data_IF_387193551566
#
_entry.id   IF_387193551566
#
_cell.length_a   1.000
_cell.length_b   1.000
_cell.length_c   1.000
_cell.angle_alpha   90.00
_cell.angle_beta   90.00
_cell.angle_gamma   90.00
#
_symmetry.space_group_name_H-M   'P 1'
#
loop_
_entity.id
_entity.type
_entity.pdbx_description
1 polymer ?
#
# COMPACT_ATOMS: atom_id res chain seq x y z
N UNK A 1 32.73 -7.68 14.58
CA UNK A 1 31.69 -8.00 14.06
C UNK A 1 30.40 -7.26 13.88
N UNK A 2 29.98 -6.96 12.95
CA UNK A 2 29.22 -5.69 12.91
C UNK A 2 27.95 -5.88 13.03
N UNK A 3 27.49 -5.21 13.92
CA UNK A 3 26.07 -5.21 14.89
C UNK A 3 25.45 -5.43 14.26
N UNK A 4 24.51 -5.97 14.97
CA UNK A 4 22.96 -6.54 14.86
C UNK A 4 22.29 -5.63 14.91
N UNK A 5 22.20 -4.46 14.12
CA UNK A 5 21.40 -3.35 14.11
C UNK A 5 20.19 -3.14 12.93
N UNK A 6 20.06 -4.68 12.04
CA UNK A 6 19.18 -4.66 11.27
C UNK A 6 19.32 -4.17 9.70
N UNK A 7 20.55 -3.29 10.15
CA UNK A 7 20.73 -3.14 8.88
C UNK A 7 22.04 -3.56 7.79
N UNK A 8 22.21 -4.48 8.27
CA UNK A 8 23.22 -5.61 7.37
C UNK A 8 22.15 -6.98 6.76
N UNK A 9 20.96 -6.83 6.93
CA UNK A 9 19.91 -7.69 6.00
C UNK A 9 19.31 -6.64 5.02
N UNK A 10 19.41 -5.08 5.01
CA UNK A 10 19.13 -4.50 3.95
C UNK A 10 20.07 -4.35 2.11
N UNK A 11 19.79 -4.99 1.79
CA UNK A 11 19.95 -5.42 0.44
C UNK A 11 21.08 -3.82 0.23
N UNK A 12 20.67 -2.85 0.60
CA UNK A 12 21.18 -1.40 0.44
C UNK A 12 22.80 -1.14 1.21
N UNK A 13 22.36 -1.49 2.20
CA UNK A 13 23.00 -0.33 3.90
C UNK A 13 24.16 -2.08 3.41
N UNK A 14 24.22 -3.15 2.79
CA UNK A 14 25.74 -3.42 2.98
C UNK A 14 26.61 -3.03 2.16
N UNK A 15 26.22 -2.58 1.20
CA UNK A 15 27.45 -1.44 -0.09
C UNK A 15 27.62 -0.56 0.51
N UNK A 16 28.75 -0.22 1.32
CA UNK A 16 29.25 1.03 1.95
C UNK A 16 29.86 2.01 0.64
N UNK A 17 29.25 3.53 0.72
CA UNK A 17 29.46 4.34 0.33
C UNK A 17 28.70 4.96 -1.04
N UNK A 18 27.55 3.68 -1.69
CA UNK A 18 27.17 3.42 -2.53
C UNK A 18 25.84 4.18 -2.84
N UNK A 19 25.53 4.87 -1.70
CA UNK A 19 24.14 6.58 -1.46
C UNK A 19 23.13 5.59 -1.89
N UNK A 20 22.45 4.97 -1.64
CA UNK A 20 21.59 3.71 -2.31
C UNK A 20 20.71 3.82 -1.00
N UNK A 21 21.08 3.84 -0.02
CA UNK A 21 20.43 4.20 0.70
C UNK A 21 19.42 4.92 0.81
N UNK A 22 19.81 6.12 0.82
CA UNK A 22 19.20 7.70 0.48
C UNK A 22 18.16 7.82 -0.78
N UNK A 23 18.13 6.97 -1.43
CA UNK A 23 17.02 7.14 -2.72
C UNK A 23 15.32 5.99 -2.95
N UNK A 24 15.81 4.80 -1.14
CA UNK A 24 15.18 4.05 -0.67
C UNK A 24 14.46 4.27 0.45
N UNK A 25 13.15 4.51 -0.09
CA UNK A 25 12.22 4.94 1.24
C UNK A 25 11.94 3.68 2.11
N UNK A 26 11.91 3.86 3.14
CA UNK A 26 11.33 2.65 4.06
C UNK A 26 9.65 2.90 4.90
N UNK A 27 9.20 1.97 4.33
CA UNK A 27 7.69 1.90 5.04
C UNK A 27 8.01 2.38 6.87
N UNK A 28 7.34 3.22 7.28
CA UNK A 28 6.94 3.79 8.80
C UNK A 28 7.27 2.50 9.86
N UNK A 29 6.28 1.11 9.30
CA UNK A 29 7.21 0.04 10.50
C UNK A 29 8.04 -0.74 10.48
N UNK A 30 9.07 0.19 9.31
CA UNK A 30 9.80 -0.58 9.41
C UNK A 30 10.84 -0.76 10.46
N UNK A 31 11.08 -0.01 11.69
CA UNK A 31 11.30 0.01 13.15
C UNK A 31 10.93 -0.97 13.89
N UNK A 32 9.30 -1.04 13.71
CA UNK A 32 8.86 -2.01 14.42
C UNK A 32 8.39 -3.88 13.75
N UNK A 33 8.85 -3.46 12.50
CA UNK A 33 9.65 -5.26 11.99
C UNK A 33 10.85 -5.56 12.15
N UNK A 34 11.38 -4.93 12.42
CA UNK A 34 12.87 -5.22 12.90
C UNK A 34 12.84 -5.95 14.06
N UNK A 35 12.14 -6.37 14.98
CA UNK A 35 12.32 -7.25 16.13
C UNK A 35 12.13 -9.08 15.79
N UNK A 36 11.37 -8.54 14.29
CA UNK A 36 11.23 -9.79 13.93
C UNK A 36 12.05 -10.46 12.90
N UNK A 37 12.93 -10.00 12.72
CA UNK A 37 14.36 -9.88 11.56
C UNK A 37 13.72 -10.05 10.18
N UNK A 38 13.46 -9.37 9.75
CA UNK A 38 12.90 -8.49 8.34
C UNK A 38 14.06 -9.20 7.67
N UNK A 39 13.55 -9.58 6.23
CA UNK A 39 14.88 -9.71 5.06
C UNK A 39 13.38 -8.75 4.39
N UNK A 40 14.51 -7.84 3.42
CA UNK A 40 14.14 -6.84 2.57
C UNK A 40 14.79 -7.15 1.20
N UNK A 41 13.40 -6.87 0.45
CA UNK A 41 13.72 -6.61 -1.28
C UNK A 41 13.13 -5.26 -1.21
N UNK A 42 13.88 -4.68 -2.64
CA UNK A 42 13.80 -3.77 -3.41
C UNK A 42 11.83 -3.25 -4.22
N UNK A 43 11.33 -2.75 -3.96
CA UNK A 43 10.12 -2.70 -4.29
C UNK A 43 9.68 -1.05 -4.86
N UNK A 44 9.50 -0.29 -5.88
CA UNK A 44 8.94 0.32 -5.91
C UNK A 44 9.95 1.76 -5.48
N UNK A 45 11.09 1.58 -5.30
CA UNK A 45 12.35 2.64 -4.61
C UNK A 45 11.79 2.13 -2.94
N UNK A 46 11.29 1.13 -2.77
CA UNK A 46 10.83 0.80 -1.12
C UNK A 46 11.40 -0.22 -0.73
N UNK A 47 11.83 -0.03 0.56
CA UNK A 47 12.28 -1.39 1.11
C UNK A 47 10.72 -2.21 1.84
N UNK A 48 10.65 -3.20 1.31
CA UNK A 48 9.53 -3.91 1.71
C UNK A 48 10.13 -5.59 2.46
N UNK A 49 9.11 -5.45 3.47
CA UNK A 49 9.76 -6.78 4.07
C UNK A 49 9.26 -8.49 3.74
N UNK A 50 9.96 -8.51 2.78
CA UNK A 50 9.52 -10.25 2.01
C UNK A 50 9.43 -11.53 2.98
N UNK A 51 9.60 -11.58 4.09
CA UNK A 51 9.99 -12.63 5.42
C UNK A 51 10.70 -12.41 6.54
N UNK A 52 11.04 -12.82 7.54
CA UNK A 52 11.06 -12.61 8.76
C UNK A 52 11.55 -14.45 9.14
N UNK A 53 12.81 -13.41 9.80
CA UNK A 53 13.09 -15.35 11.00
C UNK A 53 12.20 -15.51 11.97
N UNK A 54 11.46 -14.70 12.48
CA UNK A 54 10.76 -15.14 13.85
C UNK A 54 9.26 -15.83 13.40
N UNK A 55 9.35 -15.51 11.69
CA UNK A 55 7.82 -15.85 11.41
C UNK A 55 7.92 -17.28 10.44
N UNK A 56 7.52 -18.08 10.75
CA UNK A 56 8.12 -18.76 9.01
C UNK A 56 6.12 -18.74 8.34
N UNK A 57 6.92 -18.55 6.86
CA UNK A 57 6.06 -18.43 5.66
C UNK A 57 4.39 -19.13 6.07
N UNK A 58 5.06 -20.30 6.48
CA UNK A 58 3.72 -21.32 7.06
C UNK A 58 2.63 -20.94 7.80
N UNK A 59 3.50 -20.05 9.20
CA UNK A 59 2.86 -19.34 10.17
C UNK A 59 1.92 -18.55 10.02
N UNK A 60 3.03 -17.85 9.08
CA UNK A 60 2.01 -16.67 8.16
C UNK A 60 1.00 -16.63 6.98
N UNK A 61 1.10 -17.60 6.51
CA UNK A 61 -0.23 -18.30 5.95
C UNK A 61 -0.96 -18.68 6.33
N UNK A 62 -1.16 -19.44 7.85
CA UNK A 62 -2.01 -20.12 8.43
C UNK A 62 -2.60 -18.86 9.48
N UNK A 63 -2.06 -17.66 9.99
CA UNK A 63 -2.68 -16.30 10.21
C UNK A 63 -3.07 -15.88 9.51
N UNK A 64 -2.95 -15.17 8.21
CA UNK A 64 -3.71 -14.47 7.05
C UNK A 64 -5.32 -15.65 6.59
N UNK A 65 -5.39 -16.83 6.92
CA UNK A 65 -5.79 -17.77 6.07
C UNK A 65 -7.05 -17.85 7.81
N UNK A 66 -6.75 -17.82 8.79
CA UNK A 66 -7.26 -18.01 9.92
C UNK A 66 -7.65 -17.19 11.03
N UNK A 67 -6.92 -15.88 10.76
CA UNK A 67 -6.99 -14.78 11.65
C UNK A 67 -6.98 -13.51 10.63
N UNK A 68 -5.81 -12.64 10.86
CA UNK A 68 -5.44 -11.31 10.23
C UNK A 68 -4.36 -11.49 10.15
N UNK A 69 -3.86 -10.62 9.00
CA UNK A 69 -2.63 -10.00 9.40
C UNK A 69 -2.41 -8.67 8.48
N UNK A 70 -1.68 -7.60 9.57
CA UNK A 70 -0.97 -6.36 8.89
C UNK A 70 -0.11 -6.59 7.90
N UNK A 71 0.15 -5.86 6.99
CA UNK A 71 1.02 -6.62 5.66
C UNK A 71 1.33 -5.21 5.35
N UNK A 72 2.57 -5.01 5.30
CA UNK A 72 3.00 -3.86 4.69
C UNK A 72 3.84 -3.81 3.45
N UNK A 73 3.20 -3.30 2.18
CA UNK A 73 3.05 -3.07 1.01
C UNK A 73 3.77 -2.46 0.21
N UNK A 74 4.29 -2.73 -0.77
CA UNK A 74 6.00 -1.68 -1.37
C UNK A 74 4.84 -1.10 -2.98
N UNK A 75 3.26 -1.24 -2.67
CA UNK A 75 3.04 -0.49 -3.63
C UNK A 75 3.42 1.42 -3.70
N UNK A 76 3.82 1.84 -4.92
CA UNK A 76 4.05 3.45 -4.89
C UNK A 76 2.94 4.21 -5.72
N UNK A 77 1.72 5.34 -4.53
CA UNK A 77 0.98 5.82 -5.38
C UNK A 77 1.40 6.67 -6.06
N UNK A 78 0.89 7.10 -7.07
CA UNK A 78 0.80 8.09 -8.06
C UNK A 78 -0.13 8.84 -8.11
N UNK A 79 0.02 10.19 -7.61
CA UNK A 79 -1.41 11.19 -7.88
C UNK A 79 -1.30 11.87 -9.38
N UNK A 80 -2.67 12.05 -9.53
CA UNK A 80 -3.13 12.48 -10.68
C UNK A 80 -3.68 13.31 -10.55
N UNK A 81 -3.72 14.94 -10.88
CA UNK A 81 -4.71 16.21 -10.66
C UNK A 81 -4.29 17.36 -11.18
N UNK A 82 -5.59 17.60 -11.87
CA UNK A 82 -6.02 19.03 -12.75
C UNK A 82 -7.47 18.27 -13.69
N UNK A 83 -7.35 19.41 -14.41
CA UNK A 83 -8.65 19.27 -15.49
C UNK A 83 -8.80 18.02 -16.35
N UNK A 84 -7.32 17.63 -17.21
CA UNK A 84 -7.42 16.51 -17.74
C UNK A 84 -7.42 15.31 -17.20
N UNK A 85 -7.23 15.11 -15.88
CA UNK A 85 -6.79 13.86 -15.07
C UNK A 85 -7.63 12.34 -15.52
N UNK A 86 -8.84 12.70 -15.88
CA UNK A 86 -9.75 12.01 -16.16
C UNK A 86 -9.57 11.63 -17.57
N UNK A 87 -8.69 12.33 -18.61
CA UNK A 87 -9.00 12.21 -19.66
C UNK A 87 -7.46 11.19 -20.22
N UNK A 88 -6.34 11.79 -19.34
CA UNK A 88 -5.15 11.59 -18.92
C UNK A 88 -5.38 9.48 -18.64
N UNK A 89 -5.88 9.39 -17.36
CA UNK A 89 -6.03 7.89 -16.89
C UNK A 89 -7.21 7.64 -17.85
N UNK A 90 -8.15 7.82 -18.64
CA UNK A 90 -8.65 7.17 -19.45
C UNK A 90 -8.08 6.60 -20.79
N UNK A 91 -6.99 7.43 -21.52
CA UNK A 91 -5.82 7.25 -22.58
C UNK A 91 -4.49 6.16 -22.02
N UNK A 92 -4.48 6.07 -20.36
CA UNK A 92 -3.65 5.29 -19.99
C UNK A 92 -3.60 3.62 -19.69
N UNK A 93 -5.44 3.48 -19.24
CA UNK A 93 -5.28 1.99 -18.65
C UNK A 93 -6.49 1.85 -19.96
N UNK A 94 -6.62 0.28 -19.85
CA UNK A 94 -7.38 -0.66 -20.60
C UNK A 94 -8.95 -0.76 -20.11
N UNK A 95 -9.58 -0.24 -18.79
CA UNK A 95 -10.26 -0.08 -18.09
C UNK A 95 -11.16 1.34 -19.03
N UNK A 96 -12.49 1.44 -18.96
CA UNK A 96 -13.33 2.82 -18.78
C UNK A 96 -13.12 3.75 -17.64
N UNK A 97 -12.31 4.39 -17.50
CA UNK A 97 -12.23 5.68 -16.42
C UNK A 97 -13.36 6.10 -16.10
N UNK A 98 -14.14 7.03 -16.89
CA UNK A 98 -15.44 7.77 -16.56
C UNK A 98 -16.22 6.75 -16.10
N UNK A 99 -16.28 5.28 -15.67
CA UNK A 99 -17.16 4.74 -14.92
C UNK A 99 -17.06 4.90 -13.84
N UNK A 100 -15.69 4.95 -13.23
CA UNK A 100 -14.81 4.83 -12.06
C UNK A 100 -15.66 6.55 -11.09
N UNK A 101 -16.61 6.42 -10.29
CA UNK A 101 -17.21 7.42 -9.67
C UNK A 101 -16.54 7.66 -8.48
N UNK A 102 -16.20 9.16 -8.18
CA UNK A 102 -15.69 9.89 -7.22
C UNK A 102 -16.15 9.04 -5.78
N UNK A 103 -14.77 8.74 -4.52
CA UNK A 103 -15.24 7.93 -3.91
C UNK A 103 -15.34 6.37 -3.62
N UNK A 104 -14.98 6.04 -5.35
CA UNK A 104 -14.49 4.60 -5.48
C UNK A 104 -13.50 4.44 -6.05
N UNK A 105 -13.11 3.24 -6.16
CA UNK A 105 -11.64 2.71 -6.77
C UNK A 105 -12.04 1.22 -8.01
N UNK A 106 -11.10 1.07 -8.25
CA UNK A 106 -10.99 -0.16 -9.68
C UNK A 106 -9.45 -0.58 -9.54
N UNK A 107 -9.67 -1.88 -10.40
CA UNK A 107 -8.36 -2.72 -10.50
C UNK A 107 -8.30 -2.25 -12.37
N UNK A 108 -6.70 -1.60 -12.59
CA UNK A 108 -6.70 -0.73 -13.44
C UNK A 108 -5.00 -1.65 -14.15
N UNK A 109 -5.29 -2.10 -15.42
CA UNK A 109 -4.00 -2.30 -16.57
C UNK A 109 -3.50 -1.27 -17.21
N UNK A 110 -2.70 -0.99 -16.96
CA UNK A 110 -1.13 -0.52 -18.14
C UNK A 110 -0.96 -1.01 -19.02
N UNK A 111 -0.76 -0.71 -19.95
CA UNK A 111 -0.42 -1.78 -21.63
C UNK A 111 0.69 -0.50 -22.35
N UNK A 112 1.87 -1.14 -22.68
CA UNK A 112 2.37 -0.65 -24.37
C UNK A 112 1.32 -1.04 -24.98
N UNK A 113 2.12 -0.04 -26.16
CA UNK A 113 1.21 0.34 -27.73
C UNK A 113 0.90 -1.24 -28.27
N UNK A 114 1.62 -2.02 -28.25
CA UNK A 114 1.79 -3.18 -28.66
C UNK A 114 0.66 -4.52 -27.90
N UNK A 115 0.06 -3.71 -26.72
CA UNK A 115 -0.71 -4.64 -25.54
C UNK A 115 -0.06 -5.27 -25.09
N UNK A 116 1.16 -5.19 -24.68
CA UNK A 116 2.47 -5.69 -23.73
C UNK A 116 1.90 -4.82 -22.57
N UNK A 117 1.98 -6.14 -21.08
CA UNK A 117 1.57 -5.37 -20.31
C UNK A 117 2.43 -4.14 -19.29
N UNK A 118 2.30 -3.52 -18.90
CA UNK A 118 3.37 -2.37 -18.22
C UNK A 118 3.38 -2.63 -16.94
N UNK A 119 2.29 -2.62 -16.17
CA UNK A 119 1.91 -2.45 -14.67
C UNK A 119 0.41 -2.66 -14.31
N UNK A 120 0.42 -3.21 -13.52
CA UNK A 120 -1.04 -3.38 -12.46
C UNK A 120 -1.72 -2.40 -11.38
N UNK A 121 -2.18 -2.32 -10.90
CA UNK A 121 -2.80 -1.85 -9.28
C UNK A 121 -3.78 -1.33 -9.45
N UNK A 122 -4.46 -0.56 -7.92
CA UNK A 122 -5.10 -0.16 -8.00
C UNK A 122 -5.56 1.72 -7.99
N UNK A 123 -6.70 1.96 -8.81
CA UNK A 123 -6.95 3.26 -9.19
C UNK A 123 -8.15 3.69 -8.70
N UNK A 124 -7.82 4.41 -7.33
CA UNK A 124 -8.43 5.19 -6.61
C UNK A 124 -8.74 6.94 -7.01
N UNK A 125 -10.26 6.98 -7.53
CA UNK A 125 -10.72 8.44 -7.65
C UNK A 125 -11.27 8.91 -6.79
N UNK A 126 -10.39 9.86 -6.09
CA UNK A 126 -10.47 10.84 -4.63
C UNK A 126 -11.34 12.01 -4.92
N UNK A 127 -11.96 12.27 -6.28
CA UNK A 127 -12.39 13.16 -6.32
C UNK A 127 -12.72 13.19 -8.02
N UNK A 128 -13.47 14.28 -8.49
CA UNK A 128 -13.82 14.65 -10.08
C UNK A 128 -12.79 14.52 -11.09
N UNK A 129 -11.88 15.18 -10.47
CA UNK A 129 -10.16 15.94 -11.37
C UNK A 129 -8.75 15.23 -10.22
N UNK A 130 -9.12 14.24 -9.33
CA UNK A 130 -7.75 13.91 -8.42
C UNK A 130 -8.07 12.28 -8.35
N UNK A 131 -7.13 11.84 -8.78
CA UNK A 131 -6.81 10.15 -9.02
C UNK A 131 -5.57 9.68 -8.28
N UNK A 132 -5.74 8.84 -7.62
CA UNK A 132 -4.54 8.17 -6.92
C UNK A 132 -4.59 6.70 -7.80
N UNK A 133 -3.13 6.09 -8.28
CA UNK A 133 -2.86 4.52 -8.73
C UNK A 133 -1.82 4.05 -8.05
N UNK A 134 -2.06 3.16 -7.09
CA UNK A 134 -1.67 2.22 -6.08
C UNK A 134 -0.55 1.51 -7.37
N UNK A 135 0.22 1.55 -8.11
CA UNK A 135 0.98 0.67 -8.67
C UNK A 135 1.65 -0.57 -7.95
N UNK A 136 1.98 -1.66 -8.70
CA UNK A 136 2.56 -2.71 -8.64
C UNK A 136 4.08 -2.09 -8.96
N UNK A 137 5.43 -2.97 -8.98
CA UNK A 137 6.42 -2.58 -9.45
C UNK A 137 6.45 -2.35 -10.88
N UNK A 138 7.32 -1.13 -10.98
CA UNK A 138 7.56 -1.20 -12.35
C UNK A 138 7.35 0.80 -12.46
N UNK A 139 7.72 1.27 -13.75
CA UNK A 139 8.31 2.79 -14.12
C UNK A 139 6.75 3.63 -14.79
N UNK A 140 5.95 3.55 -14.24
CA UNK A 140 4.60 3.68 -15.04
C UNK A 140 4.73 5.64 -14.69
N UNK A 141 5.56 6.36 -13.64
CA UNK A 141 5.32 7.92 -13.58
C UNK A 141 6.50 8.07 -14.75
N UNK A 142 7.11 7.68 -15.39
CA UNK A 142 7.59 8.35 -16.95
C UNK A 142 6.75 8.07 -18.09
N UNK A 143 6.38 7.10 -17.84
CA UNK A 143 4.97 6.89 -19.49
C UNK A 143 3.85 7.98 -18.98
N UNK A 144 3.20 7.88 -17.83
CA UNK A 144 2.41 8.45 -17.43
C UNK A 144 2.13 10.27 -17.69
N UNK A 145 4.06 10.76 -17.36
CA UNK A 145 4.64 12.06 -17.91
C UNK A 145 5.47 11.81 -19.74
N UNK A 146 5.42 10.79 -20.32
CA UNK A 146 5.06 10.93 -21.70
C UNK A 146 3.84 10.75 -22.48
N UNK A 147 2.89 10.67 -21.79
CA UNK A 147 1.73 10.29 -22.50
C UNK A 147 0.88 12.00 -22.26
N UNK A 148 1.57 12.83 -20.87
CA UNK A 148 0.15 13.73 -20.44
C UNK A 148 0.95 14.80 -21.27
N UNK A 149 1.55 14.77 -21.89
CA UNK A 149 2.42 16.26 -23.12
C UNK A 149 0.92 17.02 -23.74
N UNK A 150 0.91 18.04 -23.53
CA UNK A 150 -0.07 19.55 -23.50
C UNK A 150 -1.15 18.92 -22.85
N UNK A 151 -1.39 18.34 -21.77
CA UNK A 151 -3.02 18.05 -20.70
C UNK A 151 -2.38 19.01 -19.55
N UNK A 152 -3.56 19.41 -18.76
CA UNK A 152 -3.50 20.29 -17.42
C UNK A 152 -3.63 19.01 -16.27
N UNK A 153 -2.33 18.73 -16.46
CA UNK A 153 -2.50 17.43 -15.17
C UNK A 153 -1.22 17.57 -14.49
N UNK A 154 -1.46 17.46 -13.10
CA UNK A 154 -0.02 17.33 -12.81
C UNK A 154 0.06 16.06 -11.86
N UNK A 155 1.01 15.36 -12.48
CA UNK A 155 1.77 13.87 -11.77
C UNK A 155 2.49 14.16 -10.71
N UNK A 156 2.37 13.55 -9.06
CA UNK A 156 3.20 13.73 -8.28
C UNK A 156 3.28 12.67 -7.02
N UNK A 157 4.27 12.31 -6.73
CA UNK A 157 4.30 11.90 -5.28
C UNK A 157 3.02 12.06 -4.46
N UNK A 158 1.86 11.74 -3.97
CA UNK A 158 1.53 12.13 -2.53
C UNK A 158 1.60 11.95 -1.56
N UNK A 159 2.84 11.22 -1.10
CA UNK A 159 3.55 10.97 0.13
C UNK A 159 3.24 9.83 0.86
N UNK A 160 2.46 9.27 0.29
CA UNK A 160 1.60 7.96 1.31
C UNK A 160 2.18 6.57 0.91
N UNK A 161 2.15 5.97 2.08
CA UNK A 161 2.71 4.40 2.43
C UNK A 161 1.15 3.72 2.11
N UNK A 162 1.19 2.39 1.57
CA UNK A 162 0.07 1.52 2.05
C UNK A 162 0.31 0.45 2.50
N UNK A 163 -0.90 0.27 3.36
CA UNK A 163 -0.83 -1.35 4.14
C UNK A 163 -2.02 -1.91 4.14
N UNK A 164 -1.94 -3.11 4.37
CA UNK A 164 -3.10 -3.75 4.39
C UNK A 164 -3.58 -4.62 5.39
N UNK A 165 -5.14 -4.62 6.12
CA UNK A 165 -5.24 -5.63 6.56
C UNK A 165 -6.19 -6.64 6.52
N UNK A 166 -5.73 -7.71 6.26
CA UNK A 166 -6.22 -9.10 5.36
C UNK A 166 -6.18 -10.21 6.57
N UNK A 167 -7.60 -10.95 6.15
CA UNK A 167 -8.14 -12.43 6.94
C UNK A 167 -9.28 -12.17 7.22
N UNK A 168 -9.77 -12.88 7.97
CA UNK A 168 -11.64 -13.53 8.59
C UNK A 168 -11.44 -12.33 9.81
N UNK A 169 -10.69 -11.94 10.37
CA UNK A 169 -10.70 -10.86 11.44
C UNK A 169 -10.56 -9.56 11.14
N UNK A 170 -9.96 -9.19 9.87
CA UNK A 170 -10.05 -7.75 9.45
C UNK A 170 -10.56 -6.75 9.75
N UNK A 171 -11.95 -7.08 9.43
CA UNK A 171 -13.65 -5.56 9.58
C UNK A 171 -13.29 -6.34 11.32
N UNK A 172 -13.16 -7.27 11.85
CA UNK A 172 -13.24 -6.46 13.19
C UNK A 172 -11.77 -5.65 14.20
N UNK A 173 -10.90 -6.15 13.30
CA UNK A 173 -9.21 -5.10 13.81
C UNK A 173 -9.57 -3.65 13.40
N UNK A 174 -10.38 -3.63 12.22
CA UNK A 174 -10.44 -2.21 11.75
C UNK A 174 -11.57 -1.39 12.34
N UNK A 175 -12.66 -2.29 12.97
CA UNK A 175 -13.83 -1.75 13.53
C UNK A 175 -12.96 -0.81 15.06
N UNK A 176 -12.45 -1.72 15.50
CA UNK A 176 -11.72 -1.26 17.04
C UNK A 176 -11.15 -0.32 17.01
N UNK A 177 -9.91 -0.04 15.88
CA UNK A 177 -9.07 0.66 15.83
C UNK A 177 -9.49 2.03 15.38
N UNK A 178 -10.41 1.89 14.35
CA UNK A 178 -11.05 3.59 13.71
C UNK A 178 -12.15 4.03 14.78
N UNK A 179 -11.65 5.36 15.02
CA UNK A 179 -12.24 6.20 15.80
C UNK A 179 -13.54 6.27 16.34
N UNK A 180 -14.20 6.27 14.74
CA UNK A 180 -15.73 6.14 14.84
C UNK A 180 -16.17 4.65 14.50
N UNK A 181 -15.22 3.93 14.33
CA UNK A 181 -15.72 2.48 13.81
C UNK A 181 -15.96 2.75 12.10
N UNK A 182 -15.84 1.18 11.10
CA UNK A 182 -15.75 1.29 10.24
C UNK A 182 -17.03 1.60 9.40
N UNK A 183 -17.46 2.10 8.16
CA UNK A 183 -18.96 2.19 7.41
C UNK A 183 -19.34 1.29 7.34
N UNK A 184 -20.63 0.51 7.36
CA UNK A 184 -21.46 -0.55 6.95
C UNK A 184 -22.81 -0.17 5.98
N UNK A 185 -22.93 -0.46 4.56
CA UNK A 185 -22.20 -1.00 4.12
C UNK A 185 -20.94 -1.29 3.43
N UNK A 186 -20.08 -1.51 3.75
CA UNK A 186 -18.63 -1.43 2.92
C UNK A 186 -18.02 -2.44 1.56
N UNK A 187 -18.82 -1.88 0.62
CA UNK A 187 -18.79 -2.92 -0.35
C UNK A 187 -17.12 -2.95 -0.99
N UNK A 188 -17.24 -4.35 -1.58
CA UNK A 188 -16.02 -4.32 -2.72
C UNK A 188 -15.63 -3.20 -3.49
N UNK A 189 -13.97 -2.69 -3.77
CA UNK A 189 -14.01 -1.34 -4.29
C UNK A 189 -14.80 -0.49 -3.87
N UNK A 190 -15.08 -0.34 -2.82
CA UNK A 190 -15.31 0.99 -2.10
C UNK A 190 -14.37 1.41 -1.38
N UNK A 191 -14.68 2.99 -1.56
CA UNK A 191 -13.19 3.67 -0.73
C UNK A 191 -13.74 4.66 0.00
N UNK A 192 -13.00 5.27 1.53
CA UNK A 192 -13.80 6.58 2.20
C UNK A 192 -12.66 7.38 2.87
N UNK A 193 -12.82 7.89 3.64
CA UNK A 193 -11.46 8.50 4.63
C UNK A 193 -12.29 7.93 5.81
N UNK A 194 -11.43 7.51 6.73
CA UNK A 194 -11.76 6.95 8.17
C UNK A 194 -10.70 7.41 8.93
N UNK A 195 -10.88 7.87 10.25
CA UNK A 195 -10.23 8.45 11.47
C UNK A 195 -9.56 7.00 12.08
N UNK A 196 -8.09 6.39 11.75
CA UNK A 196 -7.39 5.93 12.26
C UNK A 196 -6.08 6.70 13.38
N UNK A 197 -6.26 6.44 14.81
CA UNK A 197 -5.82 6.97 16.04
C UNK A 197 -5.70 8.81 16.05
N UNK A 198 -6.72 9.38 15.95
CA UNK A 198 -6.94 10.56 15.70
C UNK A 198 -6.50 11.10 14.04
N UNK A 199 -6.21 10.69 13.04
CA UNK A 199 -5.49 10.45 11.67
C UNK A 199 -6.69 10.36 10.94
N UNK A 200 -7.00 11.22 10.02
CA UNK A 200 -7.62 10.68 8.34
C UNK A 200 -6.96 9.85 7.86
N UNK A 201 -7.21 8.64 7.52
CA UNK A 201 -6.64 7.86 6.23
C UNK A 201 -7.76 7.38 5.23
N UNK A 202 -7.45 7.46 3.92
CA UNK A 202 -7.70 6.74 3.08
C UNK A 202 -7.96 5.00 3.30
N UNK A 203 -9.02 4.92 3.04
CA UNK A 203 -9.18 3.15 3.15
C UNK A 203 -9.96 2.39 1.85
N UNK A 204 -9.73 1.23 1.34
CA UNK A 204 -10.49 1.28 0.71
C UNK A 204 -10.60 -0.41 0.86
N UNK A 205 -12.03 -1.06 0.44
CA UNK A 205 -11.88 -2.22 0.07
C UNK A 205 -11.46 -3.62 -0.81
N UNK A 206 -9.95 -3.20 -0.79
CA UNK A 206 -9.37 -4.26 -1.80
C UNK A 206 -8.39 -4.83 -0.73
N UNK A 207 -7.31 -5.43 -1.76
CA UNK A 207 -6.52 -6.52 -1.16
C UNK A 207 -5.78 -7.66 -2.30
N UNK A 208 -5.17 -8.52 -2.11
CA UNK A 208 -5.16 -8.79 -2.70
C UNK A 208 -4.34 -10.50 -2.44
N UNK A 209 -4.77 -10.76 -1.36
CA UNK A 209 -4.40 -12.03 -0.77
C UNK A 209 -5.79 -13.09 -0.60
N UNK A 210 -6.54 -12.76 -1.14
CA UNK A 210 -7.88 -13.24 -1.72
C UNK A 210 -8.69 -14.02 -0.53
N UNK A 211 -8.42 -12.76 0.46
CA UNK A 211 -8.72 -12.85 1.71
C UNK A 211 -9.91 -11.48 2.00
N UNK A 212 -10.79 -11.48 3.04
CA UNK A 212 -11.38 -10.57 3.57
C UNK A 212 -10.60 -9.08 3.88
N UNK A 213 -10.39 -8.11 3.76
CA UNK A 213 -9.73 -7.29 3.84
C UNK A 213 -9.46 -5.97 3.38
N UNK A 214 -9.02 -4.77 3.86
CA UNK A 214 -8.75 -3.56 3.50
C UNK A 214 -7.07 -2.73 3.38
N UNK A 215 -7.17 -1.93 2.56
CA UNK A 215 -5.91 -1.25 2.20
C UNK A 215 -6.47 0.03 2.60
N UNK A 216 -5.06 0.38 3.66
CA UNK A 216 -5.00 2.25 3.68
C UNK A 216 -4.00 2.64 3.55
N UNK A 217 -3.76 4.36 3.55
CA UNK A 217 -3.01 5.32 2.56
C UNK A 217 -2.33 5.85 4.04
N UNK A 218 -1.60 5.76 4.39
CA UNK A 218 -0.78 6.97 5.17
C UNK A 218 0.07 7.50 5.03
N UNK A 219 0.37 8.67 5.27
CA UNK A 219 1.57 9.92 5.64
C UNK A 219 2.49 8.82 6.39
N UNK A 220 3.99 9.29 6.55
CA UNK A 220 5.00 9.22 7.11
C UNK A 220 5.15 9.24 8.34
N UNK A 221 4.78 10.40 9.23
CA UNK A 221 4.17 10.80 10.32
C UNK A 221 3.26 10.39 11.29
N UNK A 222 2.51 9.56 10.61
CA UNK A 222 1.13 8.93 11.12
C UNK A 222 0.89 7.81 11.89
N UNK A 223 2.07 7.02 11.15
CA UNK A 223 2.00 5.42 10.99
C UNK A 223 2.30 4.61 12.80
N UNK A 224 2.98 5.41 13.64
CA UNK A 224 3.15 4.89 15.32
C UNK A 224 2.03 5.05 16.04
N UNK A 225 1.21 5.17 15.52
CA UNK A 225 -0.10 5.66 16.29
C UNK A 225 -1.27 4.24 15.86
N UNK A 226 -0.86 3.99 14.58
CA UNK A 226 -2.02 2.66 13.86
C UNK A 226 -1.57 1.67 14.22
N UNK A 227 -0.15 1.17 15.17
CA UNK A 227 -0.19 -0.07 15.72
C UNK A 227 -0.35 -0.21 16.70
N UNK A 228 -0.22 0.56 17.82
CA UNK A 228 -0.61 0.77 19.14
C UNK A 228 -1.80 0.84 19.44
N UNK A 229 -3.14 1.33 18.55
CA UNK A 229 -4.49 0.81 18.32
C UNK A 229 -4.86 -0.09 17.90
N UNK A 230 -3.81 -0.42 17.18
CA UNK A 230 -4.07 -2.06 16.63
C UNK A 230 -4.17 -3.68 17.85
N UNK A 231 -2.73 -3.06 18.49
CA UNK A 231 -2.55 -3.61 19.74
C UNK A 231 -3.44 -3.89 20.16
N UNK A 232 -3.94 -2.31 20.86
CA UNK A 232 -4.99 -2.70 21.98
C UNK A 232 -6.80 -3.59 21.94
N UNK A 233 -6.96 -3.47 20.72
CA UNK A 233 -7.62 -4.04 20.15
C UNK A 233 -7.70 -5.86 20.67
N UNK A 234 -6.75 -6.37 20.48
CA UNK A 234 -5.99 -7.31 20.40
C UNK A 234 -5.83 -8.32 22.05
N UNK A 235 -5.80 -7.87 22.98
CA UNK A 235 -5.92 -9.11 24.22
C UNK A 235 -6.12 -10.34 23.83
N UNK A 236 -7.55 -10.19 22.66
CA UNK A 236 -7.92 -11.62 22.65
C UNK A 236 -7.81 -12.35 21.33
N UNK A 237 -6.40 -12.12 20.48
CA UNK A 237 -6.00 -12.28 19.25
C UNK A 237 -4.75 -11.72 18.70
N UNK A 238 -3.39 -12.22 19.33
CA UNK A 238 -2.16 -11.62 18.96
C UNK A 238 -1.96 -12.08 17.46
N UNK A 239 -2.16 -10.61 16.95
CA UNK A 239 -2.23 -10.58 15.11
C UNK A 239 -0.29 -10.34 14.89
N UNK A 240 -0.23 -11.05 14.02
CA UNK A 240 1.36 -11.33 14.09
C UNK A 240 1.46 -10.36 12.63
N UNK A 241 2.45 -9.69 12.46
CA UNK A 241 2.84 -9.03 11.12
C UNK A 241 3.49 -10.07 9.92
N UNK A 242 3.54 -10.18 8.87
CA UNK A 242 3.79 -11.14 7.63
C UNK A 242 3.76 -10.24 6.74
N UNK A 243 4.91 -10.09 5.77
CA UNK A 243 4.76 -9.07 4.69
C UNK A 243 5.47 -10.69 3.80
N UNK A 244 4.88 -10.93 2.82
CA UNK A 244 5.78 -11.63 1.86
C UNK A 244 4.55 -12.19 1.22
N UNK A 245 5.00 -12.59 -0.64
CA UNK A 245 4.34 -12.83 -0.76
C UNK A 245 4.80 -14.74 -1.05
N UNK A 246 3.34 -15.08 -1.45
CA UNK A 246 3.34 -16.40 -1.43
C UNK A 246 2.69 -16.97 -2.64
#
# INVERSE_FOLDING_TARGET
>A
MASSDGKTRDLVSTIPGAGWDFSLSRHPYHEIERPLGPHYCVYNRRLMACCFDKLSTEDGYWLLRQKAAVLNTGEFPLQFKGPDAERLMDKLFTKDITRIRPGRCGYGLACYEDGGLLVDGILLRLEPDLFWYAQADGDFYSWARAHAAGMDVEISDPGVFVSQVQGPNALKILQAACDDGMPEPFGYFAMTRVSLGGQKVVITRTGYTNELGWEYYTEPQHDSCLLYTSDAADESSRGWWGGGWV
#
